data_IF_919387503340
#
_entry.id   IF_919387503340
#
_cell.length_a   1.000
_cell.length_b   1.000
_cell.length_c   1.000
_cell.angle_alpha   90.00
_cell.angle_beta   90.00
_cell.angle_gamma   90.00
#
_symmetry.space_group_name_H-M   'P 1'
#
loop_
_entity.id
_entity.type
_entity.pdbx_description
1 polymer ?
#
# COMPACT_ATOMS: atom_id res chain seq x y z
N UNK A 1 15.78 17.25 36.18
CA UNK A 1 16.71 17.96 36.15
C UNK A 1 16.41 18.33 34.45
N UNK A 2 16.52 19.50 33.89
CA UNK A 2 16.58 19.65 32.63
C UNK A 2 17.88 19.64 32.18
N UNK A 3 18.00 18.42 31.27
CA UNK A 3 19.64 18.72 30.53
C UNK A 3 20.00 19.68 29.70
N UNK A 4 20.70 20.73 29.64
CA UNK A 4 21.16 22.21 28.94
C UNK A 4 21.35 21.17 27.76
N UNK A 5 21.64 21.13 26.36
CA UNK A 5 21.99 20.86 25.20
C UNK A 5 22.41 21.42 24.48
N UNK A 6 23.81 21.72 24.72
CA UNK A 6 24.30 22.39 23.79
C UNK A 6 24.77 22.16 22.63
N UNK A 7 24.46 23.97 21.92
CA UNK A 7 23.87 23.98 19.85
C UNK A 7 24.40 23.27 19.23
N UNK A 8 26.41 22.99 19.67
CA UNK A 8 26.85 22.67 18.67
C UNK A 8 27.06 20.75 18.76
N UNK A 9 26.22 20.14 19.71
CA UNK A 9 26.27 18.73 19.62
C UNK A 9 25.38 18.36 18.78
N UNK A 10 24.35 19.41 18.67
CA UNK A 10 22.91 19.08 17.83
C UNK A 10 22.75 18.48 16.14
N UNK A 11 23.43 19.80 15.68
CA UNK A 11 23.87 19.50 13.89
C UNK A 11 24.33 18.65 13.64
N UNK A 12 25.65 17.66 14.32
CA UNK A 12 26.40 16.74 14.09
C UNK A 12 25.25 15.05 14.67
N UNK A 13 24.66 15.32 15.63
CA UNK A 13 23.63 14.40 16.01
C UNK A 13 22.36 14.09 15.29
N UNK A 14 21.74 15.40 14.57
CA UNK A 14 21.09 15.08 13.35
C UNK A 14 21.32 14.64 12.02
N UNK A 15 22.12 14.99 11.85
CA UNK A 15 23.10 14.49 10.63
C UNK A 15 23.16 12.53 10.93
N UNK A 16 23.89 12.42 11.83
CA UNK A 16 24.17 11.06 12.19
C UNK A 16 23.10 10.18 12.44
N UNK A 17 21.43 10.76 12.83
CA UNK A 17 20.27 10.00 13.10
C UNK A 17 20.09 9.78 11.37
N UNK A 18 19.92 11.28 10.20
CA UNK A 18 19.52 11.01 9.41
C UNK A 18 20.16 10.01 8.27
N UNK A 19 21.64 9.74 8.43
CA UNK A 19 22.52 8.84 7.75
C UNK A 19 21.66 7.74 8.72
N UNK A 20 21.75 7.59 9.63
CA UNK A 20 21.23 6.21 10.34
C UNK A 20 19.55 5.44 10.01
N UNK A 21 18.82 6.61 10.00
CA UNK A 21 17.78 6.09 9.31
C UNK A 21 17.34 6.06 8.07
N UNK A 22 18.35 6.53 7.43
CA UNK A 22 18.12 6.21 5.73
C UNK A 22 18.75 4.88 5.37
N UNK A 23 19.59 4.03 6.07
CA UNK A 23 20.30 3.14 6.11
C UNK A 23 19.16 1.99 6.80
N UNK A 24 18.66 2.26 7.68
CA UNK A 24 17.46 1.20 7.96
C UNK A 24 16.34 1.24 7.18
N UNK A 25 16.17 2.12 6.64
CA UNK A 25 14.76 2.08 5.59
C UNK A 25 15.82 1.79 4.16
N UNK A 26 16.89 1.71 3.63
CA UNK A 26 17.52 1.18 2.70
C UNK A 26 17.49 -0.09 2.86
N UNK A 27 17.90 -0.89 4.59
CA UNK A 27 17.48 -2.14 4.42
C UNK A 27 16.43 -2.98 4.18
N UNK A 28 15.46 -2.31 4.28
CA UNK A 28 13.81 -2.67 4.12
C UNK A 28 13.53 -2.76 2.39
N UNK A 29 14.74 -2.03 1.69
CA UNK A 29 14.47 -1.83 0.38
C UNK A 29 14.63 -3.02 -0.57
N UNK A 30 15.30 -4.00 0.17
CA UNK A 30 15.37 -5.43 -0.43
C UNK A 30 14.73 -6.57 -0.37
N UNK A 31 13.40 -6.63 0.56
CA UNK A 31 12.32 -7.55 0.76
C UNK A 31 11.06 -7.59 -0.41
N UNK A 32 10.85 -6.02 -0.61
CA UNK A 32 10.01 -5.63 -1.60
C UNK A 32 10.18 -4.76 -2.53
N UNK A 33 11.38 -5.02 -3.34
CA UNK A 33 10.99 -4.09 -4.76
C UNK A 33 9.26 -4.70 -4.61
N UNK A 34 8.82 -3.46 -4.60
CA UNK A 34 7.05 -3.63 -4.94
C UNK A 34 7.50 -4.16 -6.75
N UNK A 35 7.23 -5.46 -7.29
CA UNK A 35 7.28 -6.05 -8.71
C UNK A 35 6.49 -4.53 -8.98
N UNK A 36 6.45 -3.59 -9.57
CA UNK A 36 5.67 -2.28 -10.02
C UNK A 36 4.62 -3.46 -10.92
N UNK A 37 3.79 -3.28 -10.20
CA UNK A 37 2.55 -4.66 -11.12
C UNK A 37 2.01 -3.72 -12.03
N UNK A 38 2.00 -4.15 -13.28
CA UNK A 38 1.92 -2.92 -14.51
C UNK A 38 0.29 -2.99 -14.60
N UNK A 39 0.16 -1.86 -14.03
CA UNK A 39 -0.98 -0.94 -13.83
C UNK A 39 -2.20 -0.84 -14.61
N UNK A 40 -2.69 -2.06 -15.53
CA UNK A 40 -3.65 -1.60 -16.80
C UNK A 40 -4.62 -0.69 -16.19
N UNK A 41 -5.34 0.17 -16.84
CA UNK A 41 -6.39 0.69 -16.50
C UNK A 41 -7.84 -0.36 -17.07
N UNK A 42 -8.63 -0.65 -16.34
CA UNK A 42 -9.67 -1.37 -17.33
C UNK A 42 -10.68 -0.99 -17.62
N UNK A 43 -11.79 -0.61 -18.06
CA UNK A 43 -13.39 -0.51 -17.71
C UNK A 43 -14.22 -1.21 -18.12
N UNK A 44 -15.17 -1.48 -17.83
CA UNK A 44 -16.16 -2.41 -17.71
C UNK A 44 -17.75 -1.75 -17.84
N UNK A 45 -18.43 -2.58 -19.02
CA UNK A 45 -19.85 -1.90 -19.53
C UNK A 45 -20.81 -2.56 -18.20
N UNK A 46 -20.92 -2.13 -17.15
CA UNK A 46 -22.19 -2.86 -16.65
C UNK A 46 -23.57 -2.01 -16.31
N UNK A 47 -24.48 -2.94 -15.52
CA UNK A 47 -25.73 -2.10 -15.35
C UNK A 47 -25.62 -1.54 -14.30
N UNK A 48 -26.28 -0.58 -14.25
CA UNK A 48 -26.18 0.78 -12.96
C UNK A 48 -26.53 0.15 -11.62
N UNK A 49 -27.79 -0.54 -11.96
CA UNK A 49 -28.47 -1.63 -10.53
C UNK A 49 -26.96 -2.39 -10.23
N UNK A 50 -26.23 -3.12 -11.31
CA UNK A 50 -25.45 -4.66 -10.45
C UNK A 50 -24.12 -3.79 -10.17
N UNK A 51 -23.94 -2.33 -10.86
CA UNK A 51 -22.72 -1.65 -9.82
C UNK A 51 -22.88 -1.55 -8.75
N UNK A 52 -24.31 -0.76 -8.18
CA UNK A 52 -24.46 -0.50 -6.99
C UNK A 52 -24.38 -1.44 -5.80
N UNK A 53 -25.13 -3.15 -6.12
CA UNK A 53 -25.49 -3.90 -5.43
C UNK A 53 -23.73 -4.64 -5.36
N UNK A 54 -22.52 -4.28 -6.83
CA UNK A 54 -21.54 -4.79 -6.34
C UNK A 54 -20.63 -3.98 -4.86
N UNK A 55 -20.91 -2.77 -5.64
CA UNK A 55 -20.45 -1.57 -4.49
C UNK A 55 -20.40 -2.09 -3.00
N UNK A 56 -22.08 -1.69 -3.11
CA UNK A 56 -22.51 -2.38 -1.56
C UNK A 56 -21.77 -3.92 -0.81
N UNK A 57 -21.71 -4.83 -1.55
CA UNK A 57 -21.38 -6.06 -1.06
C UNK A 57 -19.62 -5.80 -0.83
N UNK A 58 -19.29 -5.28 -1.66
CA UNK A 58 -17.66 -4.73 -1.38
C UNK A 58 -17.19 -4.26 0.28
N UNK A 59 -18.09 -2.92 0.36
CA UNK A 59 -18.58 -2.30 1.23
C UNK A 59 -18.08 -3.08 2.85
N UNK A 60 -19.28 -4.17 2.42
CA UNK A 60 -19.97 -4.77 3.58
C UNK A 60 -18.50 -5.56 3.87
N UNK A 61 -18.06 -5.87 3.11
CA UNK A 61 -16.95 -7.07 2.98
C UNK A 61 -15.21 -5.93 3.51
N UNK A 62 -15.41 -4.60 3.67
CA UNK A 62 -14.64 -3.50 3.80
C UNK A 62 -13.84 -3.72 2.74
N UNK A 63 -13.95 -3.97 1.16
CA UNK A 63 -13.18 -3.37 0.34
C UNK A 63 -13.67 -2.49 -0.33
N UNK A 64 -12.80 -1.53 -1.17
CA UNK A 64 -13.46 -0.31 -2.43
C UNK A 64 -13.30 -1.08 -3.11
N UNK A 65 -14.08 -0.34 -4.17
CA UNK A 65 -14.31 -0.98 -5.82
C UNK A 65 -13.49 -1.62 -6.54
N UNK A 66 -12.41 -0.79 -6.45
CA UNK A 66 -11.37 -1.66 -7.42
C UNK A 66 -10.00 -2.82 -7.13
N UNK A 67 -10.49 -2.92 -5.37
CA UNK A 67 -9.92 -3.75 -4.81
C UNK A 67 -11.24 -5.13 -4.65
N UNK A 68 -12.21 -4.98 -4.64
CA UNK A 68 -13.43 -6.01 -4.61
C UNK A 68 -13.07 -6.68 -6.12
N UNK A 69 -13.38 -5.99 -7.32
CA UNK A 69 -13.03 -6.36 -8.30
C UNK A 69 -11.85 -7.29 -8.74
N UNK A 70 -10.34 -6.99 -7.92
CA UNK A 70 -9.35 -7.57 -8.05
C UNK A 70 -9.85 -8.99 -7.62
N UNK A 71 -9.99 -8.88 -6.35
CA UNK A 71 -10.67 -9.95 -5.35
C UNK A 71 -11.08 -11.16 -6.27
N UNK A 72 -12.34 -10.26 -6.44
CA UNK A 72 -13.62 -11.61 -7.22
C UNK A 72 -13.25 -11.88 -7.83
N UNK A 73 -12.16 -11.32 -9.24
CA UNK A 73 -11.62 -12.04 -10.31
C UNK A 73 -10.40 -13.12 -9.77
N UNK A 74 -9.97 -12.55 -9.01
CA UNK A 74 -9.01 -13.99 -8.60
C UNK A 74 -9.29 -14.95 -7.70
N UNK A 75 -10.71 -14.65 -7.10
CA UNK A 75 -11.22 -15.68 -6.88
C UNK A 75 -12.06 -16.81 -7.86
N UNK A 76 -12.73 -15.67 -8.61
CA UNK A 76 -13.43 -16.84 -9.88
C UNK A 76 -11.90 -17.78 -10.61
N UNK A 77 -11.05 -16.62 -10.38
CA UNK A 77 -10.46 -17.63 -11.33
C UNK A 77 -9.61 -18.92 -10.89
N UNK A 78 -9.10 -18.39 -9.48
CA UNK A 78 -8.97 -20.26 -8.62
C UNK A 78 -9.85 -21.21 -8.73
N UNK A 79 -11.07 -20.55 -8.56
CA UNK A 79 -12.34 -21.48 -8.82
C UNK A 79 -12.61 -22.52 -10.17
N UNK A 80 -12.14 -21.79 -11.27
CA UNK A 80 -12.24 -22.23 -12.52
C UNK A 80 -10.84 -22.50 -12.96
N UNK A 81 -10.05 -22.20 -12.60
CA UNK A 81 -8.57 -22.92 -13.21
C UNK A 81 -8.44 -24.16 -12.56
N UNK A 82 -8.48 -24.96 -13.47
CA UNK A 82 -7.69 -26.77 -13.01
C UNK A 82 -6.42 -26.60 -12.66
#
# INVERSE_FOLDING_TARGET
MALKRNPEDSVQYDEDISVKAKQLFASDSGSRRRKEEKKILTTFSIEPSTKKELEELFDDMGLGWAAGIRFALKEFYKKYKN
#
